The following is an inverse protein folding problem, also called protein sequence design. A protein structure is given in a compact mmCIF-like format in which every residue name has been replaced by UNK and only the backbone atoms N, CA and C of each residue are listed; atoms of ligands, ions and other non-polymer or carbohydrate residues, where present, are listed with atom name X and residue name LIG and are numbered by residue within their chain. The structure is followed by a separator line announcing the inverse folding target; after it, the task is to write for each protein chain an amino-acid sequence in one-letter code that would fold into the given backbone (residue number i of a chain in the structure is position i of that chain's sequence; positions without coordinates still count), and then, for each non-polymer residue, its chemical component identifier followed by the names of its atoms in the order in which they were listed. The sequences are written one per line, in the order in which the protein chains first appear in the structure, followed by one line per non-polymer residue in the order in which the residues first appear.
data_IF_674793736183
#
_entry.id   IF_674793736183
#
_cell.length_a   1.000
_cell.length_b   1.000
_cell.length_c   1.000
_cell.angle_alpha   90.00
_cell.angle_beta   90.00
_cell.angle_gamma   90.00
#
_symmetry.space_group_name_H-M   'P 1'
#
loop_
_entity.id
_entity.type
_entity.pdbx_description
1 polymer ?
#
# COMPACT_ATOMS: atom_id res chain seq x y z
N UNK A 1 23.69 -21.87 10.41
CA UNK A 1 22.76 -20.66 9.27
C UNK A 1 21.37 -21.73 8.82
N UNK A 2 20.17 -21.25 8.80
CA UNK A 2 19.05 -22.04 8.09
C UNK A 2 19.00 -21.44 7.25
N UNK A 3 19.64 -20.36 6.83
CA UNK A 3 19.18 -19.57 5.33
C UNK A 3 20.10 -18.90 5.02
N UNK A 4 20.40 -18.42 3.49
CA UNK A 4 21.22 -17.11 3.26
C UNK A 4 20.31 -15.94 2.83
N UNK A 5 19.23 -16.15 3.24
CA UNK A 5 18.51 -14.43 2.73
C UNK A 5 19.07 -13.37 3.77
N UNK A 6 18.54 -12.59 2.99
CA UNK A 6 19.05 -11.27 3.89
C UNK A 6 18.04 -11.18 5.68
N UNK A 7 19.15 -10.12 6.24
CA UNK A 7 18.27 -10.08 7.60
C UNK A 7 17.04 -9.17 7.50
N UNK A 8 16.89 -7.78 6.22
CA UNK A 8 15.57 -7.53 6.44
C UNK A 8 14.48 -8.26 5.38
N UNK A 9 14.58 -9.37 4.66
CA UNK A 9 13.99 -9.95 3.77
C UNK A 9 13.61 -11.50 5.08
N UNK A 10 14.44 -11.72 5.99
CA UNK A 10 13.85 -12.74 7.33
C UNK A 10 12.97 -11.80 8.15
N UNK A 11 13.04 -10.95 8.44
CA UNK A 11 12.03 -9.87 8.69
C UNK A 11 10.80 -9.43 8.58
N UNK A 12 10.82 -9.12 7.19
CA UNK A 12 9.64 -9.41 6.22
C UNK A 12 9.08 -10.71 6.26
N UNK A 13 9.56 -11.66 5.93
CA UNK A 13 9.05 -12.99 5.88
C UNK A 13 8.09 -13.25 7.37
N UNK A 14 8.56 -12.97 8.42
CA UNK A 14 8.56 -13.15 9.87
C UNK A 14 7.68 -12.08 9.91
N UNK A 15 7.16 -11.04 9.54
CA UNK A 15 5.78 -9.71 9.67
C UNK A 15 4.86 -10.48 8.50
N UNK A 16 4.96 -11.33 7.33
CA UNK A 16 4.43 -11.89 6.40
C UNK A 16 3.21 -12.43 7.18
N UNK A 17 1.69 -11.82 7.12
CA UNK A 17 0.39 -12.57 7.47
C UNK A 17 0.27 -13.51 6.54
N UNK A 18 1.10 -15.07 6.69
CA UNK A 18 0.52 -16.13 6.30
C UNK A 18 0.80 -17.44 7.53
N UNK A 19 -0.50 -18.26 7.27
CA UNK A 19 -0.63 -19.35 7.70
C UNK A 19 0.44 -20.27 7.82
N UNK A 20 1.53 -20.53 6.64
CA UNK A 20 2.46 -21.08 6.32
C UNK A 20 3.54 -20.98 6.83
N UNK A 21 3.25 -19.92 7.95
CA UNK A 21 4.75 -19.03 8.44
C UNK A 21 4.78 -19.60 10.11
N UNK A 22 5.63 -20.13 10.94
CA UNK A 22 5.38 -20.86 12.25
C UNK A 22 5.91 -19.26 12.72
N UNK A 23 5.55 -18.65 14.15
CA UNK A 23 6.24 -17.64 15.11
C UNK A 23 7.63 -17.88 14.87
N UNK A 24 7.98 -19.09 15.05
CA UNK A 24 9.60 -19.04 15.53
C UNK A 24 10.47 -18.79 13.96
N UNK A 25 9.70 -18.45 12.26
CA UNK A 25 10.49 -18.45 11.60
C UNK A 25 10.70 -19.36 10.53
N UNK A 26 9.91 -20.53 10.80
CA UNK A 26 9.86 -21.83 10.27
C UNK A 26 8.63 -21.82 9.30
N UNK A 27 9.02 -22.30 7.80
CA UNK A 27 7.99 -21.97 7.10
C UNK A 27 7.45 -23.82 6.45
N UNK A 28 6.08 -24.01 6.35
CA UNK A 28 5.66 -25.42 6.36
C UNK A 28 5.10 -25.52 5.14
N UNK A 29 5.48 -26.07 4.50
CA UNK A 29 4.68 -26.24 3.20
C UNK A 29 4.20 -27.68 2.82
N UNK A 30 2.62 -27.92 2.86
CA UNK A 30 2.52 -29.19 2.07
C UNK A 30 2.36 -29.54 0.69
N UNK A 31 3.00 -30.02 0.02
CA UNK A 31 2.64 -29.99 -1.04
C UNK A 31 2.17 -32.15 -1.43
N UNK A 32 1.01 -32.49 -2.01
CA UNK A 32 0.14 -33.71 -2.14
C UNK A 32 -0.84 -33.27 -3.56
N UNK A 33 -0.72 -32.57 -4.24
CA UNK A 33 -1.30 -32.51 -5.39
C UNK A 33 -1.42 -33.33 -6.61
N UNK A 34 0.12 -33.82 -6.73
CA UNK A 34 -0.19 -35.21 -7.74
C UNK A 34 0.20 -36.54 -7.08
N UNK A 35 0.67 -37.37 -8.11
CA UNK A 35 0.62 -38.88 -7.84
C UNK A 35 2.12 -39.32 -7.47
N UNK A 36 3.10 -38.27 -8.11
CA UNK A 36 4.70 -38.46 -8.04
C UNK A 36 5.48 -37.87 -7.11
N UNK A 37 5.96 -37.79 -6.19
CA UNK A 37 6.89 -37.33 -5.13
C UNK A 37 7.93 -35.83 -6.25
N UNK A 38 8.55 -36.48 -7.39
CA UNK A 38 9.10 -35.36 -7.85
C UNK A 38 8.07 -34.18 -8.30
N UNK A 39 6.84 -34.43 -9.06
CA UNK A 39 5.97 -33.27 -9.08
C UNK A 39 5.55 -32.44 -8.13
N UNK A 40 5.58 -33.39 -6.84
CA UNK A 40 4.77 -32.78 -5.36
C UNK A 40 6.10 -32.04 -4.89
N UNK A 41 7.19 -32.79 -4.95
CA UNK A 41 8.84 -31.76 -5.06
C UNK A 41 8.94 -30.23 -5.80
N UNK A 42 8.37 -30.33 -6.83
CA UNK A 42 8.68 -29.06 -7.53
C UNK A 42 7.25 -27.97 -7.19
N UNK A 43 6.29 -28.18 -7.01
CA UNK A 43 4.96 -27.77 -6.41
C UNK A 43 5.45 -26.92 -5.05
N UNK A 44 6.39 -27.53 -3.79
CA UNK A 44 6.36 -27.11 -3.18
C UNK A 44 7.76 -25.96 -3.15
N UNK A 45 8.72 -26.76 -4.60
CA UNK A 45 9.34 -25.01 -4.49
C UNK A 45 8.96 -23.97 -4.87
N UNK A 46 7.91 -24.20 -6.00
CA UNK A 46 7.37 -23.26 -6.73
C UNK A 46 6.80 -22.25 -5.70
N UNK A 47 5.48 -22.97 -4.92
CA UNK A 47 5.08 -22.21 -3.85
C UNK A 47 6.36 -21.48 -3.08
N UNK A 48 7.05 -22.30 -2.70
CA UNK A 48 8.04 -21.41 -1.63
C UNK A 48 8.37 -20.33 -2.28
N UNK A 49 8.90 -20.36 -3.51
CA UNK A 49 9.95 -19.34 -4.15
C UNK A 49 8.68 -18.06 -4.36
N UNK A 50 7.46 -18.73 -4.94
CA UNK A 50 6.20 -17.21 -4.56
C UNK A 50 5.87 -16.91 -3.28
N UNK A 51 6.11 -17.33 -2.63
CA UNK A 51 5.69 -17.10 -0.93
C UNK A 51 6.53 -15.76 -0.83
N UNK A 52 8.27 -16.51 -1.16
CA UNK A 52 9.35 -15.37 -0.85
C UNK A 52 9.27 -13.93 -1.54
N UNK A 53 8.97 -14.23 -2.99
CA UNK A 53 8.88 -13.35 -3.86
C UNK A 53 8.12 -11.95 -3.64
N UNK A 54 6.69 -12.67 -2.96
CA UNK A 54 5.67 -12.08 -2.54
C UNK A 54 5.71 -11.23 -1.37
N UNK A 55 6.33 -11.34 0.01
CA UNK A 55 6.95 -11.07 0.85
C UNK A 55 8.09 -10.44 1.06
N UNK A 56 9.03 -10.30 0.16
CA UNK A 56 10.06 -9.41 -0.29
C UNK A 56 9.84 -8.50 -0.91
N UNK A 57 8.45 -8.58 -1.80
CA UNK A 57 8.11 -7.36 -3.12
C UNK A 57 8.43 -6.10 -2.31
N UNK A 58 9.09 -4.48 -3.26
CA UNK A 58 9.03 -3.44 -1.94
C UNK A 58 8.31 -2.73 -3.00
N UNK A 59 6.67 -2.77 -2.08
CA UNK A 59 6.06 -1.22 -2.81
C UNK A 59 6.61 -0.13 -2.95
N UNK A 60 6.55 0.67 -4.11
CA UNK A 60 7.16 1.72 -4.26
C UNK A 60 6.36 2.82 -2.94
N UNK A 61 6.73 3.67 -2.30
CA UNK A 61 6.55 4.53 -1.46
C UNK A 61 6.11 5.64 -2.10
N UNK A 62 4.34 5.86 -2.05
CA UNK A 62 2.76 6.74 -2.55
C UNK A 62 3.50 8.07 -1.44
N UNK A 63 4.35 9.00 -3.07
CA UNK A 63 4.01 10.41 -2.36
C UNK A 63 2.93 10.87 -2.39
N UNK A 64 2.56 11.64 -1.60
CA UNK A 64 1.52 12.90 -1.72
C UNK A 64 1.24 13.69 -2.86
N UNK A 65 0.02 14.10 -3.40
CA UNK A 65 -0.09 14.64 -4.79
C UNK A 65 -0.38 15.92 -4.03
N UNK A 66 0.26 17.20 -4.34
CA UNK A 66 0.16 18.41 -3.76
C UNK A 66 -1.46 18.86 -4.44
N UNK A 67 -2.31 19.66 -3.92
CA UNK A 67 -3.52 19.97 -4.47
C UNK A 67 -3.38 20.56 -6.21
N UNK A 68 -4.34 20.67 -7.05
CA UNK A 68 -4.12 20.70 -8.29
C UNK A 68 -3.67 22.08 -8.64
N UNK A 69 -3.62 22.83 -9.51
CA UNK A 69 -3.72 23.92 -9.88
C UNK A 69 -5.38 24.84 -9.88
N UNK A 70 -6.15 24.18 -10.56
CA UNK A 70 -7.37 24.30 -10.74
C UNK A 70 -8.25 23.95 -9.45
N UNK A 71 -7.62 22.96 -8.48
CA UNK A 71 -8.30 23.01 -7.19
C UNK A 71 -8.12 24.57 -6.06
N UNK A 72 -6.84 25.24 -6.20
CA UNK A 72 -6.00 26.40 -6.13
C UNK A 72 -7.20 27.66 -6.42
N UNK A 73 -7.12 27.90 -8.08
CA UNK A 73 -8.06 28.48 -8.58
C UNK A 73 -9.32 28.61 -8.07
N UNK A 74 -10.18 27.37 -8.10
CA UNK A 74 -11.48 27.38 -7.58
C UNK A 74 -11.45 27.93 -6.32
N UNK A 75 -10.64 27.79 -5.55
CA UNK A 75 -10.74 28.24 -4.18
C UNK A 75 -10.57 29.81 -3.38
N UNK A 76 -9.97 30.19 -4.32
CA UNK A 76 -9.66 31.63 -4.67
C UNK A 76 -11.06 32.43 -5.31
N UNK A 77 -11.36 31.47 -6.50
CA UNK A 77 -12.43 32.51 -7.22
C UNK A 77 -14.19 32.62 -6.29
N UNK A 78 -14.01 31.26 -5.25
CA UNK A 78 -15.16 30.90 -4.30
C UNK A 78 -15.02 32.24 -2.82
N UNK A 79 -13.77 31.70 -2.49
CA UNK A 79 -13.23 33.32 -2.10
C UNK A 79 -13.87 34.85 -2.38
N UNK A 80 -13.79 35.06 -3.09
CA UNK A 80 -13.75 36.10 -3.70
C UNK A 80 -15.69 36.12 -4.26
N UNK A 81 -16.38 35.16 -4.73
CA UNK A 81 -17.76 35.03 -4.89
C UNK A 81 -18.46 35.44 -3.67
N UNK A 82 -17.54 34.41 -2.20
CA UNK A 82 -18.50 34.99 -1.14
C UNK A 82 -18.16 36.10 -0.67
N UNK A 83 -16.69 36.65 -1.09
CA UNK A 83 -16.46 38.51 -0.02
C UNK A 83 -17.04 39.13 -0.88
N UNK A 84 -18.21 39.71 -2.14
CA UNK A 84 -18.65 40.05 -2.73
C UNK A 84 -20.30 39.98 -2.32
N UNK A 85 -20.64 38.77 -2.38
CA UNK A 85 -21.71 38.38 -1.89
C UNK A 85 -22.14 38.58 -0.44
N UNK A 86 -21.23 38.79 0.65
CA UNK A 86 -21.09 39.75 2.08
C UNK A 86 -21.17 41.25 2.00
N UNK A 87 -20.35 41.72 1.20
CA UNK A 87 -20.22 42.90 0.71
C UNK A 87 -21.79 43.59 0.14
N UNK A 88 -22.35 42.87 -0.53
CA UNK A 88 -23.66 43.18 -0.47
C UNK A 88 -24.78 42.99 0.11
N UNK A 89 -24.68 42.09 1.40
CA UNK A 89 -25.51 41.89 2.01
C UNK A 89 -25.38 43.30 3.73
N UNK A 90 -24.02 43.89 2.90
CA UNK A 90 -24.24 45.10 3.75
C UNK A 90 -25.43 46.36 4.27
N UNK A 91 -24.75 47.03 5.65
CA UNK A 91 -26.16 47.77 5.40
C UNK A 91 -26.38 48.88 4.37
N UNK A 92 -26.99 48.72 3.35
CA UNK A 92 -27.18 50.24 2.28
C UNK A 92 -27.72 51.49 2.94
N UNK A 93 -26.44 52.55 2.92
CA UNK A 93 -26.89 53.87 3.19
C UNK A 93 -27.27 54.47 1.91
N UNK A 94 -28.42 54.95 1.95
CA UNK A 94 -29.03 56.01 1.13
C UNK A 94 -28.78 57.17 1.42
N UNK A 95 -28.06 57.41 0.42
CA UNK A 95 -27.82 58.87 0.15
C UNK A 95 -28.86 59.74 -0.50
N UNK A 96 -28.71 61.09 0.12
CA UNK A 96 -29.76 61.67 0.24
C UNK A 96 -29.47 63.27 -0.77
#
# INVERSE_FOLDING_TARGET
RASSLSEDDKLRLLQFKDRRISRDGVIVIKAQRYRTQDKNRQDALDRLEQLIRTATEKRKHRLATAPSRGAREKRMGEKKRRGQVKAMRGRVQQDN
#
